data_IF_793609785893
#
_entry.id   IF_793609785893
#
_cell.length_a   1.000
_cell.length_b   1.000
_cell.length_c   1.000
_cell.angle_alpha   90.00
_cell.angle_beta   90.00
_cell.angle_gamma   90.00
#
_symmetry.space_group_name_H-M   'P 1'
#
loop_
_entity.id
_entity.type
_entity.pdbx_description
1 polymer ?
#
# COMPACT_ATOMS: atom_id res chain seq x y z
N UNK A 1 -1.02 14.39 5.55
CA UNK A 1 -2.33 13.52 5.10
C UNK A 1 -1.27 12.27 4.98
N UNK A 2 -1.75 10.70 4.97
CA UNK A 2 -1.14 9.78 5.14
C UNK A 2 -1.62 8.80 3.69
N UNK A 3 -0.74 8.59 2.97
CA UNK A 3 -1.04 7.63 1.69
C UNK A 3 -0.92 6.17 1.83
N UNK A 4 -1.35 5.28 1.50
CA UNK A 4 -1.20 3.87 1.51
C UNK A 4 -1.04 3.48 0.48
N UNK A 5 0.15 2.89 -0.34
CA UNK A 5 -0.05 2.05 -1.69
C UNK A 5 -0.16 0.86 -1.57
N UNK A 6 -0.90 0.06 -2.10
CA UNK A 6 -0.46 -1.14 -2.55
C UNK A 6 0.00 -1.10 -3.21
N UNK A 7 1.25 -2.10 -3.06
CA UNK A 7 1.91 -2.79 -4.12
C UNK A 7 2.58 -3.89 -4.70
N UNK A 8 3.84 -3.82 -5.20
CA UNK A 8 4.99 -4.94 -5.99
C UNK A 8 4.69 -5.18 -7.35
N UNK A 9 5.01 -3.60 -7.72
CA UNK A 9 4.85 -3.34 -9.08
C UNK A 9 5.93 -2.28 -9.12
N UNK A 10 6.69 -2.18 -10.37
CA UNK A 10 7.95 -1.26 -10.53
C UNK A 10 6.84 0.79 -9.97
N UNK A 11 5.72 0.95 -10.88
CA UNK A 11 4.96 1.86 -10.56
C UNK A 11 4.77 1.93 -9.17
N UNK A 12 4.28 1.00 -8.52
CA UNK A 12 3.82 1.30 -6.53
C UNK A 12 5.23 1.61 -6.19
N UNK A 13 6.60 1.18 -6.44
CA UNK A 13 8.14 1.80 -5.99
C UNK A 13 8.29 3.01 -6.74
N UNK A 14 7.95 3.68 -7.67
CA UNK A 14 8.21 4.61 -8.06
C UNK A 14 7.34 5.95 -7.27
N UNK A 15 5.91 5.21 -7.33
CA UNK A 15 5.30 6.46 -6.55
C UNK A 15 5.26 6.53 -5.28
N UNK A 16 5.64 5.63 -4.50
CA UNK A 16 6.49 5.70 -2.91
C UNK A 16 7.59 6.85 -2.88
N UNK A 17 9.29 6.73 -4.21
CA UNK A 17 9.90 7.61 -4.46
C UNK A 17 9.61 8.86 -4.20
N UNK A 18 8.51 9.03 -5.59
CA UNK A 18 7.59 10.66 -5.65
C UNK A 18 7.10 11.18 -4.33
N UNK A 19 6.92 10.24 -3.70
CA UNK A 19 6.13 11.15 -2.41
C UNK A 19 6.75 10.86 -1.31
N UNK A 20 8.31 10.22 -1.11
CA UNK A 20 9.33 10.67 -0.02
C UNK A 20 9.51 12.10 0.28
N UNK A 21 9.86 12.39 1.71
CA UNK A 21 10.30 13.67 1.41
C UNK A 21 9.25 14.98 1.50
N UNK A 22 8.18 14.46 0.88
CA UNK A 22 6.82 15.82 0.28
C UNK A 22 5.99 16.41 1.76
N UNK A 23 6.98 17.28 2.23
CA UNK A 23 6.23 17.87 3.17
C UNK A 23 4.73 17.90 4.06
N UNK A 24 4.15 17.35 4.78
CA UNK A 24 2.85 16.87 5.40
C UNK A 24 2.38 15.34 4.80
N UNK A 25 3.46 14.83 3.51
CA UNK A 25 2.60 13.69 3.32
C UNK A 25 3.46 12.28 4.15
N UNK A 26 2.76 11.43 4.65
CA UNK A 26 3.07 10.25 5.45
C UNK A 26 2.54 9.11 3.98
N UNK A 27 4.09 8.34 3.91
CA UNK A 27 3.63 7.20 2.92
C UNK A 27 4.03 6.10 3.22
N UNK A 28 3.02 4.72 3.58
CA UNK A 28 3.37 3.37 3.75
C UNK A 28 2.98 2.72 1.95
N UNK A 29 3.89 1.87 2.15
CA UNK A 29 3.46 0.65 0.68
C UNK A 29 3.20 -0.38 1.99
N UNK A 30 2.28 -1.39 1.01
CA UNK A 30 1.70 -2.47 1.53
C UNK A 30 2.22 -3.56 0.71
N UNK A 31 2.76 -4.54 0.85
CA UNK A 31 3.33 -5.85 0.00
C UNK A 31 2.84 -6.83 0.17
N UNK A 32 2.59 -8.04 -0.31
CA UNK A 32 2.15 -9.47 -0.01
C UNK A 32 3.39 -10.05 0.68
N UNK A 33 4.50 -9.84 0.50
CA UNK A 33 5.65 -10.69 1.25
C UNK A 33 6.15 -11.47 0.53
N UNK A 34 5.83 -11.82 -1.06
CA UNK A 34 5.84 -12.98 -1.86
C UNK A 34 7.40 -13.31 -2.39
N UNK A 35 8.29 -12.45 -1.96
CA UNK A 35 9.54 -12.38 -2.47
C UNK A 35 10.62 -11.91 -1.27
N UNK A 36 11.54 -13.26 -2.01
CA UNK A 36 11.98 -13.10 -0.32
C UNK A 36 13.08 -12.01 -0.26
N UNK A 37 13.49 -11.29 -1.23
CA UNK A 37 14.41 -10.55 -0.61
C UNK A 37 13.85 -8.98 -1.98
N UNK A 38 13.00 -8.57 -1.06
CA UNK A 38 12.23 -7.13 -2.18
C UNK A 38 13.38 -6.07 -1.95
N UNK A 39 13.58 -5.60 -2.84
CA UNK A 39 13.98 -3.72 -2.66
C UNK A 39 12.85 -3.05 -1.80
N UNK A 40 13.27 -2.34 -1.16
CA UNK A 40 12.02 -2.41 -0.16
C UNK A 40 11.53 -0.47 -0.73
N UNK A 41 11.00 0.01 -0.76
CA UNK A 41 10.66 1.45 -1.00
C UNK A 41 10.79 2.30 0.08
N UNK A 42 11.25 3.40 -0.12
CA UNK A 42 11.29 4.56 0.93
C UNK A 42 10.06 4.98 1.90
N UNK A 43 10.54 4.59 3.29
CA UNK A 43 9.62 5.30 4.14
C UNK A 43 8.68 3.83 4.85
N UNK A 44 7.69 3.60 5.02
CA UNK A 44 7.44 3.01 5.83
C UNK A 44 6.62 1.62 5.19
N UNK A 45 7.27 0.76 5.64
CA UNK A 45 6.71 -0.69 4.80
C UNK A 45 5.84 -1.48 5.75
N UNK A 46 4.52 -1.83 5.46
CA UNK A 46 4.34 -3.46 5.67
C UNK A 46 4.25 -4.72 4.81
N UNK A 47 4.29 -5.78 5.41
CA UNK A 47 4.29 -7.26 4.62
C UNK A 47 2.89 -7.61 5.09
N UNK A 48 2.50 -8.34 4.59
CA UNK A 48 1.32 -9.27 4.51
C UNK A 48 -0.04 -9.08 4.64
N UNK A 49 -1.02 -10.00 3.91
CA UNK A 49 -2.49 -9.59 4.18
C UNK A 49 -3.21 -8.25 5.23
N UNK A 50 -4.15 -8.17 5.08
CA UNK A 50 -5.22 -6.90 5.50
C UNK A 50 -6.37 -8.16 6.25
N UNK A 51 -6.39 -9.25 5.92
CA UNK A 51 -7.72 -9.73 6.33
C UNK A 51 -9.17 -9.81 5.76
N UNK A 52 -8.82 -9.68 4.34
CA UNK A 52 -10.05 -8.84 3.35
C UNK A 52 -10.52 -7.74 3.71
N UNK A 53 -11.66 -7.13 2.71
CA UNK A 53 -12.24 -5.96 3.05
C UNK A 53 -12.26 -5.13 3.94
N UNK A 54 -13.02 -6.03 4.70
CA UNK A 54 -13.31 -5.20 6.58
C UNK A 54 -12.06 -5.28 7.24
N UNK A 55 -11.07 -5.75 7.06
CA UNK A 55 -9.72 -5.99 8.10
C UNK A 55 -9.31 -4.76 7.22
N UNK A 56 -9.17 -4.73 6.10
CA UNK A 56 -8.50 -3.21 5.29
C UNK A 56 -9.18 -2.03 5.57
N UNK A 57 -10.30 -1.83 5.73
CA UNK A 57 -11.15 -1.05 6.53
C UNK A 57 -10.90 -0.41 7.74
N UNK A 58 -10.86 -1.32 8.43
CA UNK A 58 -10.38 -1.28 9.83
C UNK A 58 -9.11 -0.67 9.77
N UNK A 59 -8.00 -1.36 9.43
CA UNK A 59 -6.85 -0.87 9.24
C UNK A 59 -6.45 0.73 8.47
N UNK A 60 -6.93 1.17 7.34
CA UNK A 60 -7.34 2.30 7.21
C UNK A 60 -7.63 3.34 8.00
N UNK A 61 -9.08 2.97 8.82
CA UNK A 61 -9.00 3.86 9.97
C UNK A 61 -8.48 4.51 11.09
N UNK A 62 -8.03 2.89 11.68
CA UNK A 62 -7.02 2.47 12.48
C UNK A 62 -5.21 3.78 12.37
N UNK A 63 -5.06 4.02 11.36
CA UNK A 63 -4.29 4.51 10.84
C UNK A 63 -4.15 6.20 9.85
N UNK A 64 -5.53 6.19 10.13
CA UNK A 64 -6.26 7.83 9.15
C UNK A 64 -5.47 7.93 8.07
N UNK A 65 -5.84 7.20 7.15
CA UNK A 65 -5.43 6.76 5.50
C UNK A 65 -6.10 7.77 5.01
N UNK A 66 -5.42 9.02 4.24
CA UNK A 66 -6.31 10.09 3.94
C UNK A 66 -6.51 9.40 2.41
N UNK A 67 -5.58 8.62 1.62
CA UNK A 67 -5.82 8.54 -0.09
C UNK A 67 -5.28 6.48 0.22
N UNK A 68 -5.89 5.92 -0.50
CA UNK A 68 -5.55 4.60 -0.85
C UNK A 68 -5.25 4.72 -2.30
N UNK A 69 -3.95 4.44 -2.78
CA UNK A 69 -3.80 4.63 -3.88
C UNK A 69 -3.81 2.52 -4.75
N UNK A 70 -4.28 2.16 -5.11
CA UNK A 70 -4.41 0.60 -5.90
C UNK A 70 -2.91 0.99 -7.00
N UNK A 71 -1.65 0.09 -6.85
CA UNK A 71 -0.53 0.36 -7.95
C UNK A 71 -0.12 -1.46 -8.01
N UNK A 72 -1.25 -2.49 -7.50
CA UNK A 72 -0.63 -3.56 -7.43
C UNK A 72 -0.70 -4.43 -8.64
N UNK A 73 -0.26 -5.21 -9.21
CA UNK A 73 0.01 -6.29 -10.31
C UNK A 73 -1.28 -5.68 -10.60
N UNK A 74 -1.69 -6.39 -12.34
CA UNK A 74 -2.97 -6.41 -13.08
C UNK A 74 -3.54 -8.57 -12.47
N UNK A 75 -3.03 -8.91 -11.74
CA UNK A 75 -2.97 -10.23 -11.24
C UNK A 75 -3.54 -10.40 -10.60
N UNK A 76 -2.62 -9.14 -9.22
CA UNK A 76 -3.72 -9.13 -8.12
C UNK A 76 -5.13 -8.92 -7.61
N UNK A 77 -6.32 -9.06 -8.60
CA UNK A 77 -7.12 -8.98 -8.23
C UNK A 77 -8.22 -9.17 -7.37
N UNK A 78 -8.04 -10.20 -6.43
CA UNK A 78 -8.42 -9.79 -5.19
C UNK A 78 -8.02 -9.20 -3.83
N UNK A 79 -6.89 -8.36 -4.08
CA UNK A 79 -6.53 -7.07 -3.21
C UNK A 79 -6.99 -5.77 -3.67
N UNK A 80 -7.25 -5.50 -5.11
CA UNK A 80 -8.17 -4.24 -5.86
C UNK A 80 -9.49 -4.66 -5.36
N UNK A 81 -10.07 -5.68 -5.69
CA UNK A 81 -11.14 -6.08 -5.17
C UNK A 81 -11.57 -5.62 -3.16
N UNK A 82 -11.13 -6.24 -2.81
CA UNK A 82 -10.44 -5.31 -1.30
C UNK A 82 -10.89 -4.18 -1.30
N UNK A 83 -9.60 -3.32 -1.77
CA UNK A 83 -9.52 -2.12 -1.34
C UNK A 83 -11.23 -1.29 -2.47
N UNK A 84 -11.52 -1.82 -3.69
CA UNK A 84 -12.62 -1.08 -4.24
C UNK A 84 -13.85 -1.25 -3.12
N UNK A 85 -13.91 -2.01 -1.92
CA UNK A 85 -14.61 -2.39 -1.19
C UNK A 85 -14.66 -2.03 0.33
N UNK A 86 -13.13 -1.55 0.57
CA UNK A 86 -12.62 -1.04 1.75
C UNK A 86 -13.28 0.21 2.40
#
# INVERSE_FOLDING_TARGET
MHVLILGGTAEARRLAELLHGTLGVRTTSSLAGRVAAPRLPPGEVRLGGFGGPGGLTAWLRAHAVGALVDATHPFAGTISRHAARA
#
